data_IF_474257431221
#
_entry.id   IF_474257431221
#
_cell.length_a   1.000
_cell.length_b   1.000
_cell.length_c   1.000
_cell.angle_alpha   90.00
_cell.angle_beta   90.00
_cell.angle_gamma   90.00
#
_symmetry.space_group_name_H-M   'P 1'
#
loop_
_entity.id
_entity.type
_entity.pdbx_description
1 polymer ?
#
# COMPACT_ATOMS: atom_id res chain seq x y z
N UNK A 1 -0.07 -16.86 24.27
CA UNK A 1 0.36 -16.67 23.08
C UNK A 1 -0.06 -15.77 21.97
N UNK A 2 0.77 -14.42 21.16
CA UNK A 2 -0.06 -13.54 20.59
C UNK A 2 0.20 -14.26 19.29
N UNK A 3 -0.72 -14.06 18.97
CA UNK A 3 -0.62 -14.17 16.99
C UNK A 3 0.00 -13.28 16.57
N UNK A 4 0.53 -12.91 15.53
CA UNK A 4 1.34 -11.90 14.81
C UNK A 4 1.17 -12.27 13.64
N UNK A 5 0.45 -11.16 13.27
CA UNK A 5 0.48 -10.63 11.31
C UNK A 5 -0.72 -11.62 10.76
N UNK A 6 -1.84 -11.84 11.79
CA UNK A 6 -3.25 -12.51 10.97
C UNK A 6 -3.70 -11.46 10.05
N UNK A 7 -4.93 -11.80 9.06
CA UNK A 7 -5.02 -11.60 7.39
C UNK A 7 -5.60 -10.40 8.25
N UNK A 8 -5.85 -9.63 7.42
CA UNK A 8 -6.69 -8.58 7.70
C UNK A 8 -7.12 -7.85 6.65
N UNK A 9 -8.17 -7.00 6.41
CA UNK A 9 -8.39 -5.84 5.29
C UNK A 9 -7.58 -4.43 5.11
N UNK A 10 -7.01 -4.86 4.22
CA UNK A 10 -6.45 -3.59 3.80
C UNK A 10 -6.92 -2.50 2.82
N UNK A 11 -6.69 -1.57 2.81
CA UNK A 11 -7.21 -0.40 1.88
C UNK A 11 -6.52 0.64 1.54
N UNK A 12 -6.35 0.43 0.50
CA UNK A 12 -5.07 1.09 -0.77
C UNK A 12 -6.04 1.64 -1.34
N UNK A 13 -5.50 3.16 -2.07
CA UNK A 13 -5.92 4.05 -3.16
C UNK A 13 -4.55 4.61 -4.12
N UNK A 14 -5.44 3.90 -5.24
CA UNK A 14 -3.92 3.71 -6.25
C UNK A 14 -4.28 4.91 -7.30
N UNK A 15 -2.93 5.82 -7.76
CA UNK A 15 -3.42 7.12 -8.14
C UNK A 15 -2.73 7.37 -9.86
N UNK A 16 -2.94 7.55 -10.74
CA UNK A 16 -2.97 7.65 -11.46
C UNK A 16 -3.12 6.50 -12.44
N UNK A 17 -1.45 6.46 -13.52
CA UNK A 17 -1.16 4.81 -14.01
C UNK A 17 -1.19 3.61 -12.88
N UNK A 18 -1.18 3.80 -11.64
CA UNK A 18 -1.22 2.58 -11.03
C UNK A 18 -2.73 2.01 -10.83
N UNK A 19 -3.68 2.46 -10.97
CA UNK A 19 -5.01 2.43 -11.29
C UNK A 19 -5.45 0.96 -12.27
N UNK A 20 -4.24 1.32 -13.47
CA UNK A 20 -4.71 0.22 -14.18
C UNK A 20 -3.44 -0.81 -13.77
N UNK A 21 -1.77 -0.80 -12.93
CA UNK A 21 -1.20 -1.55 -13.17
C UNK A 21 -2.12 -2.68 -11.73
N UNK A 22 -2.58 -2.35 -11.18
CA UNK A 22 -3.55 -2.88 -9.80
C UNK A 22 -4.71 -3.74 -10.73
N UNK A 23 -5.12 -3.20 -11.25
CA UNK A 23 -6.22 -4.28 -12.05
C UNK A 23 -5.86 -5.36 -12.88
N UNK A 24 -4.56 -4.97 -13.44
CA UNK A 24 -3.91 -5.93 -14.70
C UNK A 24 -2.95 -7.16 -13.82
N UNK A 25 -2.44 -6.46 -12.54
CA UNK A 25 -1.65 -7.31 -11.86
C UNK A 25 -2.00 -6.98 -10.43
N UNK A 26 -2.89 -7.38 -9.39
CA UNK A 26 -3.23 -7.59 -8.42
C UNK A 26 -1.98 -7.91 -7.60
N UNK A 27 -2.05 -7.04 -6.63
CA UNK A 27 -0.96 -7.40 -5.91
C UNK A 27 -1.10 -8.83 -4.91
N UNK A 28 -2.51 -8.91 -4.79
CA UNK A 28 -3.19 -10.36 -4.14
C UNK A 28 -4.40 -10.74 -4.93
N UNK A 29 -4.22 -12.04 -4.62
CA UNK A 29 -6.21 -13.01 -5.67
C UNK A 29 -7.13 -12.61 -4.39
N UNK A 30 -6.92 -11.90 -3.33
CA UNK A 30 -8.28 -11.36 -2.92
C UNK A 30 -8.83 -9.78 -2.84
N UNK A 31 -7.55 -9.52 -4.05
CA UNK A 31 -8.14 -7.75 -4.17
C UNK A 31 -9.59 -7.43 -4.96
N UNK A 32 -10.18 -6.80 -4.26
CA UNK A 32 -10.86 -6.11 -5.38
C UNK A 32 -11.04 -4.15 -5.24
N UNK A 33 -11.90 -4.42 -6.33
CA UNK A 33 -12.17 -3.02 -7.20
C UNK A 33 -13.48 -2.58 -6.13
N UNK A 34 -13.42 -1.11 -5.05
CA UNK A 34 -14.29 -0.67 -4.68
C UNK A 34 -14.86 0.48 -5.36
N UNK A 35 -14.12 1.48 -5.75
CA UNK A 35 -14.67 2.53 -6.39
C UNK A 35 -13.60 2.75 -7.08
N UNK A 36 -13.87 3.40 -8.32
CA UNK A 36 -12.91 4.05 -9.21
C UNK A 36 -13.52 5.40 -9.69
N UNK A 37 -12.76 6.10 -9.84
CA UNK A 37 -12.76 7.53 -10.39
C UNK A 37 -11.66 7.86 -11.32
N UNK A 38 -11.76 8.94 -12.46
CA UNK A 38 -11.07 9.60 -12.81
C UNK A 38 -9.46 9.43 -12.04
N UNK A 39 -9.09 9.83 -10.93
CA UNK A 39 -8.09 9.98 -10.67
C UNK A 39 -7.49 9.27 -9.92
N UNK A 40 -8.26 8.55 -9.43
CA UNK A 40 -7.97 7.16 -8.54
C UNK A 40 -8.58 5.89 -7.87
N UNK A 41 -8.86 5.23 -7.86
CA UNK A 41 -9.33 4.05 -7.71
C UNK A 41 -8.79 3.12 -6.32
N UNK A 42 -10.52 2.80 -5.70
CA UNK A 42 -10.04 2.27 -4.62
C UNK A 42 -9.76 0.85 -4.43
N UNK A 43 -8.84 0.34 -3.25
CA UNK A 43 -8.91 -1.34 -3.41
C UNK A 43 -8.61 -1.93 -1.89
N UNK A 44 -9.25 -3.02 -1.74
CA UNK A 44 -9.19 -3.86 -0.64
C UNK A 44 -8.57 -5.53 -1.17
N UNK A 45 -7.83 -5.55 0.04
CA UNK A 45 -7.30 -6.88 0.04
C UNK A 45 -7.21 -7.39 1.35
N UNK A 46 -7.37 -8.87 1.38
CA UNK A 46 -7.36 -9.53 2.44
C UNK A 46 -6.00 -10.43 2.96
N UNK A 47 -5.11 -9.24 3.39
CA UNK A 47 -4.05 -10.25 3.60
C UNK A 47 -3.04 -10.38 4.80
N UNK A 48 -2.57 -11.14 5.28
CA UNK A 48 -1.27 -10.65 6.47
C UNK A 48 -0.44 -10.11 5.48
N UNK A 49 0.41 -8.82 6.64
CA UNK A 49 0.79 -7.31 6.04
C UNK A 49 2.37 -8.04 6.74
N UNK A 50 3.06 -9.49 6.16
CA UNK A 50 4.52 -9.42 6.12
C UNK A 50 5.27 -8.48 5.78
N UNK A 51 6.62 -8.34 6.01
CA UNK A 51 7.46 -7.62 5.63
C UNK A 51 7.45 -7.70 4.40
N UNK A 52 7.38 -8.76 3.49
CA UNK A 52 7.55 -8.73 1.74
C UNK A 52 6.23 -7.94 1.11
N UNK A 53 5.13 -7.92 2.31
CA UNK A 53 3.89 -7.53 1.49
C UNK A 53 4.27 -5.90 1.58
N UNK A 54 4.34 -5.46 2.68
CA UNK A 54 4.56 -3.89 3.05
C UNK A 54 6.15 -3.33 1.95
N UNK A 55 6.93 -3.76 2.15
CA UNK A 55 8.23 -3.91 0.83
C UNK A 55 7.42 -3.19 -0.34
N UNK A 56 6.65 -4.48 -0.99
CA UNK A 56 5.86 -4.15 -2.49
C UNK A 56 5.01 -3.53 -2.34
N UNK A 57 4.13 -2.61 -1.10
CA UNK A 57 3.43 -1.77 -1.29
C UNK A 57 4.32 -0.39 -1.35
N UNK A 58 5.90 -0.43 -0.41
CA UNK A 58 6.67 0.94 -0.72
C UNK A 58 7.43 1.00 -1.79
N UNK A 59 7.36 -0.45 -2.63
CA UNK A 59 7.65 0.25 -4.37
C UNK A 59 7.25 0.61 -4.99
N UNK A 60 5.99 1.01 -4.73
CA UNK A 60 5.21 1.76 -5.67
C UNK A 60 4.94 3.63 -5.53
N UNK A 61 5.99 3.40 -4.48
CA UNK A 61 6.12 4.83 -4.29
C UNK A 61 4.91 5.71 -3.79
N UNK A 62 4.60 7.15 -4.14
CA UNK A 62 3.94 7.89 -4.18
C UNK A 62 2.27 7.68 -4.83
N UNK A 63 2.53 6.79 -5.64
CA UNK A 63 1.33 5.88 -6.60
C UNK A 63 0.70 5.69 -6.22
N UNK A 64 0.87 4.61 -4.57
CA UNK A 64 -0.10 3.59 -4.03
C UNK A 64 -0.21 4.34 -2.56
N UNK A 65 -1.32 4.23 -2.09
CA UNK A 65 -1.71 5.10 -0.61
C UNK A 65 -2.24 4.18 0.17
N UNK A 66 -1.45 3.60 1.65
CA UNK A 66 -2.46 2.52 2.59
C UNK A 66 -3.35 3.54 2.89
N UNK A 67 -4.80 3.64 2.99
CA UNK A 67 -5.45 3.95 3.83
C UNK A 67 -5.52 3.90 5.07
N UNK A 68 -6.07 2.15 5.31
CA UNK A 68 -6.01 1.47 6.27
C UNK A 68 -5.50 -0.09 6.54
N UNK A 69 -5.43 -0.42 7.51
CA UNK A 69 -5.63 0.11 9.04
C UNK A 69 -4.73 1.50 9.09
N UNK A 70 -4.71 2.16 9.76
CA UNK A 70 -3.83 3.72 10.29
C UNK A 70 -2.73 2.86 10.52
N UNK A 71 -1.93 2.03 11.57
CA UNK A 71 -1.00 1.38 12.03
C UNK A 71 -0.31 1.23 10.56
N UNK A 72 -0.64 0.42 9.60
CA UNK A 72 0.08 0.63 8.77
C UNK A 72 0.50 1.23 7.44
N UNK A 73 -0.86 2.39 7.48
CA UNK A 73 -0.61 3.51 7.12
C UNK A 73 0.33 4.27 7.37
N UNK A 74 0.78 4.42 8.91
CA UNK A 74 1.61 5.03 9.25
C UNK A 74 3.12 4.72 9.38
N UNK A 75 3.45 3.15 9.27
CA UNK A 75 4.32 2.99 8.95
C UNK A 75 5.02 3.06 7.74
N UNK A 76 4.06 2.47 6.75
CA UNK A 76 4.60 2.86 5.14
C UNK A 76 4.72 4.59 5.56
N UNK A 77 4.22 5.35 5.70
CA UNK A 77 4.52 6.72 5.89
C UNK A 77 5.87 6.77 6.67
N UNK A 78 6.36 6.70 7.38
CA UNK A 78 7.40 6.70 8.52
C UNK A 78 8.35 5.76 7.80
N UNK A 79 8.33 4.83 6.77
CA UNK A 79 9.54 4.43 5.97
C UNK A 79 9.70 5.14 5.08
N UNK A 80 8.64 5.72 3.79
CA UNK A 80 8.44 6.88 3.30
C UNK A 80 9.50 8.01 3.38
N UNK A 81 9.18 8.84 4.87
CA UNK A 81 9.72 9.72 5.68
C UNK A 81 11.32 9.92 5.80
N UNK A 82 11.35 8.48 6.15
CA UNK A 82 13.35 7.78 6.30
C UNK A 82 14.01 7.87 4.55
N UNK A 83 13.09 7.47 3.78
CA UNK A 83 13.74 7.69 2.59
C UNK A 83 13.70 9.56 1.98
N UNK A 84 12.92 10.20 1.95
CA UNK A 84 13.13 11.54 2.15
C UNK A 84 14.11 11.91 2.99
N UNK A 85 14.45 11.80 3.87
CA UNK A 85 14.96 12.37 5.07
C UNK A 85 16.24 11.77 4.31
N UNK A 86 16.73 10.52 4.17
CA UNK A 86 18.35 10.50 3.41
C UNK A 86 18.88 10.95 2.04
N UNK A 87 17.69 11.20 1.15
CA UNK A 87 18.39 12.14 -0.01
C UNK A 87 18.54 13.27 -0.12
N UNK A 88 17.17 13.94 1.49
CA UNK A 88 17.86 15.39 1.61
C UNK A 88 19.09 15.34 2.19
N UNK A 89 19.46 14.59 3.05
CA UNK A 89 20.87 14.94 3.63
C UNK A 89 22.06 14.84 2.01
N UNK A 90 21.52 14.12 1.02
CA UNK A 90 23.13 13.87 -0.13
C UNK A 90 23.03 14.57 -1.04
N UNK A 91 21.69 15.13 -1.31
CA UNK A 91 21.09 16.07 -2.22
C UNK A 91 21.21 17.84 -2.65
#
# INVERSE_FOLDING_TARGET
MTIMNAPEIIAAKAFGMEQHYMRDLPIHHSQKEIKATDSYTDYEVFIRPTTDFKAHLMSRGGWLQVVSPKSLAKEILEWHQEAIDRYAKTL
#
